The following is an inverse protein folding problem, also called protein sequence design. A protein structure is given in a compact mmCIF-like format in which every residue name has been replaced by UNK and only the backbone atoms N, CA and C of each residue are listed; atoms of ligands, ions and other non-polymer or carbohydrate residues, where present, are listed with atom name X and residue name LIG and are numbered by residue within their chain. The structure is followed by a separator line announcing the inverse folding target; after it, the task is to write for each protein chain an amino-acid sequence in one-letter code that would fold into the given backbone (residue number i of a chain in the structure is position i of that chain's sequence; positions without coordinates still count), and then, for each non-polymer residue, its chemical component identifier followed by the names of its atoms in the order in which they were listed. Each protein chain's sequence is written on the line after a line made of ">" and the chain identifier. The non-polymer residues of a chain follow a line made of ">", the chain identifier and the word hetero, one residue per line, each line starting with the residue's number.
data_IF_576201685652
#
_entry.id   IF_576201685652
#
_cell.length_a   1.000
_cell.length_b   1.000
_cell.length_c   1.000
_cell.angle_alpha   90.00
_cell.angle_beta   90.00
_cell.angle_gamma   90.00
#
_symmetry.space_group_name_H-M   'P 1'
#
loop_
_entity.id
_entity.type
_entity.pdbx_description
1 polymer ?
#
# COMPACT_ATOMS: atom_id res chain seq x y z
N UNK A 1 -18.11 65.03 -22.87
CA UNK A 1 -19.28 64.56 -22.35
C UNK A 1 -19.66 63.17 -23.35
N UNK A 2 -19.02 62.07 -23.20
CA UNK A 2 -18.62 61.21 -22.11
C UNK A 2 -18.43 59.84 -23.13
N UNK A 3 -17.22 59.41 -23.42
CA UNK A 3 -17.49 58.16 -23.82
C UNK A 3 -17.24 56.99 -23.39
N UNK A 4 -18.62 55.76 -22.67
CA UNK A 4 -18.32 54.80 -21.85
C UNK A 4 -17.78 53.74 -22.87
N UNK A 5 -16.50 53.02 -22.81
CA UNK A 5 -15.96 52.36 -22.98
C UNK A 5 -16.39 50.75 -21.91
N UNK A 6 -17.13 49.83 -22.12
CA UNK A 6 -17.64 49.00 -21.40
C UNK A 6 -16.39 48.19 -21.49
N UNK A 7 -15.40 47.61 -20.54
CA UNK A 7 -14.64 46.85 -20.62
C UNK A 7 -15.22 45.24 -19.86
N UNK A 8 -14.22 44.61 -21.25
CA UNK A 8 -15.43 43.12 -20.81
C UNK A 8 -14.00 42.43 -19.98
N UNK A 9 -14.54 41.85 -18.79
CA UNK A 9 -13.25 41.69 -18.28
C UNK A 9 -12.89 40.02 -18.47
N UNK A 10 -11.38 40.00 -18.02
CA UNK A 10 -10.84 38.66 -18.32
C UNK A 10 -11.63 37.69 -18.51
N UNK A 11 -11.75 36.69 -19.44
CA UNK A 11 -12.03 35.41 -19.20
C UNK A 11 -11.22 34.24 -17.77
N UNK A 12 -12.09 33.63 -17.20
CA UNK A 12 -10.94 33.14 -15.98
C UNK A 12 -10.21 31.86 -16.47
N UNK A 13 -9.14 32.35 -17.64
CA UNK A 13 -8.32 31.33 -17.93
C UNK A 13 -6.83 31.70 -17.84
N UNK A 14 -7.18 33.09 -17.32
CA UNK A 14 -5.84 33.15 -16.67
C UNK A 14 -5.57 32.27 -14.94
N UNK A 15 -4.20 31.76 -15.16
CA UNK A 15 -3.79 31.09 -13.60
C UNK A 15 -3.04 32.11 -12.64
N UNK A 16 -4.36 31.99 -11.98
CA UNK A 16 -3.77 32.93 -10.64
C UNK A 16 -2.80 32.40 -9.94
N UNK A 17 -1.77 31.61 -10.18
CA UNK A 17 -0.30 31.44 -9.88
C UNK A 17 0.22 31.43 -10.83
N UNK A 18 1.61 31.93 -10.98
CA UNK A 18 2.71 32.11 -11.57
C UNK A 18 3.79 30.91 -12.27
N UNK A 19 3.89 30.92 -13.04
CA UNK A 19 4.59 30.01 -13.53
C UNK A 19 5.69 29.17 -13.15
N UNK A 20 5.92 29.78 -11.98
CA UNK A 20 7.40 28.67 -11.17
C UNK A 20 6.61 28.09 -9.95
N UNK A 21 5.63 28.19 -10.01
CA UNK A 21 4.17 27.20 -9.14
C UNK A 21 3.89 25.81 -9.49
N UNK A 22 4.64 25.52 -10.43
CA UNK A 22 4.23 24.18 -11.18
C UNK A 22 5.08 22.84 -11.14
N UNK A 23 5.68 22.51 -10.15
CA UNK A 23 7.03 21.72 -10.45
C UNK A 23 7.33 20.69 -8.80
N UNK A 24 6.59 21.24 -7.59
CA UNK A 24 6.53 20.35 -6.02
C UNK A 24 5.66 20.11 -6.02
N UNK A 25 4.26 19.93 -5.93
CA UNK A 25 3.20 19.02 -5.63
C UNK A 25 2.20 18.59 -6.24
N UNK A 26 2.36 17.45 -6.85
CA UNK A 26 1.46 16.38 -7.11
C UNK A 26 1.05 16.01 -5.87
N UNK A 27 -0.53 16.88 -5.78
CA UNK A 27 -1.67 16.99 -4.86
C UNK A 27 -2.06 15.09 -4.96
N UNK A 28 -2.41 14.24 -4.10
CA UNK A 28 -2.93 13.12 -4.21
C UNK A 28 -3.68 13.04 -5.07
N UNK A 29 -3.34 12.74 -6.30
CA UNK A 29 -4.98 12.41 -7.18
C UNK A 29 -5.55 11.04 -6.65
N UNK A 30 -7.06 11.56 -5.95
CA UNK A 30 -7.96 10.64 -5.77
C UNK A 30 -8.51 10.54 -6.88
N UNK A 31 -8.87 8.87 -7.40
CA UNK A 31 -9.52 8.09 -8.44
C UNK A 31 -10.88 8.95 -8.82
N UNK A 32 -10.54 9.51 -10.00
CA UNK A 32 -11.97 9.85 -10.92
C UNK A 32 -13.02 8.84 -9.96
N UNK A 33 -14.22 9.36 -9.98
CA UNK A 33 -15.18 8.26 -9.45
C UNK A 33 -15.35 7.64 -10.88
N UNK A 34 -15.52 8.21 -11.83
CA UNK A 34 -15.71 7.39 -13.20
C UNK A 34 -14.68 6.29 -13.21
N UNK A 35 -13.32 6.26 -12.99
CA UNK A 35 -12.09 5.55 -12.77
C UNK A 35 -12.91 4.09 -11.85
N UNK A 36 -12.84 4.47 -11.01
CA UNK A 36 -13.35 3.52 -9.73
C UNK A 36 -14.98 2.70 -10.63
N UNK A 37 -15.53 3.05 -11.22
CA UNK A 37 -16.92 2.51 -11.36
C UNK A 37 -17.38 0.98 -12.05
N UNK A 38 -16.15 0.40 -12.39
CA UNK A 38 -16.06 -0.96 -13.17
C UNK A 38 -15.90 -1.86 -11.91
N UNK A 39 -15.22 -1.30 -11.38
CA UNK A 39 -14.18 -1.89 -9.80
C UNK A 39 -15.19 -2.02 -8.58
N UNK A 40 -15.91 -0.97 -8.72
CA UNK A 40 -16.76 -1.09 -7.19
C UNK A 40 -18.26 -1.76 -7.97
N UNK A 41 -18.35 -1.69 -8.87
CA UNK A 41 -19.37 -2.42 -9.81
C UNK A 41 -19.44 -4.19 -9.64
N UNK A 42 -18.09 -4.91 -10.19
CA UNK A 42 -17.75 -5.91 -9.82
C UNK A 42 -17.24 -6.27 -8.38
N UNK A 43 -16.76 -5.82 -6.96
CA UNK A 43 -17.10 -5.80 -6.01
C UNK A 43 -18.65 -5.88 -5.26
N UNK A 44 -19.30 -5.13 -5.48
CA UNK A 44 -20.44 -5.20 -5.31
C UNK A 44 -21.61 -6.44 -5.81
N UNK A 45 -21.20 -7.02 -6.81
CA UNK A 45 -21.62 -8.28 -7.37
C UNK A 45 -20.85 -9.36 -6.65
N UNK A 46 -19.58 -9.49 -6.52
CA UNK A 46 -18.82 -9.93 -5.72
C UNK A 46 -19.62 -10.57 -4.45
N UNK A 47 -20.04 -9.48 -3.78
CA UNK A 47 -20.83 -9.54 -2.63
C UNK A 47 -22.22 -9.78 -2.21
N UNK A 48 -22.75 -9.91 -3.53
CA UNK A 48 -24.55 -10.37 -3.96
C UNK A 48 -24.63 -11.96 -4.56
N UNK A 49 -23.14 -12.22 -4.96
CA UNK A 49 -23.06 -13.77 -4.90
C UNK A 49 -22.21 -14.40 -6.03
N UNK A 50 -21.58 -12.94 -6.57
CA UNK A 50 -20.58 -13.31 -7.77
C UNK A 50 -19.31 -13.82 -7.41
N UNK A 51 -18.78 -14.20 -5.66
CA UNK A 51 -17.69 -14.67 -5.24
C UNK A 51 -16.62 -14.40 -5.81
N UNK A 52 -15.39 -15.53 -6.02
CA UNK A 52 -14.25 -15.01 -6.30
C UNK A 52 -13.54 -14.80 -7.72
N UNK A 53 -14.67 -15.02 -8.52
CA UNK A 53 -14.37 -14.84 -10.05
C UNK A 53 -14.17 -12.82 -10.34
N UNK A 54 -15.67 -12.63 -9.36
CA UNK A 54 -15.59 -11.20 -9.63
C UNK A 54 -14.75 -10.43 -8.70
N UNK A 55 -13.93 -11.03 -7.82
CA UNK A 55 -13.38 -10.32 -7.14
C UNK A 55 -12.24 -10.19 -8.03
N UNK A 56 -11.66 -11.47 -9.33
CA UNK A 56 -10.70 -11.13 -10.14
C UNK A 56 -10.70 -10.12 -10.64
N UNK A 57 -11.96 -10.20 -11.30
CA UNK A 57 -12.59 -9.17 -12.32
C UNK A 57 -12.67 -7.55 -11.74
N UNK A 58 -12.63 -7.69 -10.45
CA UNK A 58 -12.68 -6.14 -10.33
C UNK A 58 -10.79 -5.84 -10.12
N UNK A 59 -9.99 -6.64 -9.45
CA UNK A 59 -8.81 -5.97 -9.74
C UNK A 59 -8.28 -5.94 -11.08
N UNK A 60 -9.01 -6.63 -11.81
CA UNK A 60 -8.45 -6.28 -13.57
C UNK A 60 -9.04 -4.82 -13.71
N UNK A 61 -9.97 -4.83 -13.30
CA UNK A 61 -10.50 -3.20 -13.59
C UNK A 61 -10.14 -2.10 -12.90
N UNK A 62 -9.40 -2.95 -11.72
CA UNK A 62 -8.48 -1.86 -10.77
C UNK A 62 -7.41 -1.42 -11.01
N UNK A 63 -6.46 -2.21 -11.39
CA UNK A 63 -5.23 -2.09 -12.26
C UNK A 63 -5.17 -1.23 -13.57
N UNK A 64 -6.37 -1.81 -14.53
CA UNK A 64 -6.00 -0.69 -15.77
C UNK A 64 -6.76 0.46 -15.78
N UNK A 65 -7.88 0.91 -14.88
CA UNK A 65 -8.56 2.30 -14.86
C UNK A 65 -8.13 2.60 -13.38
N UNK A 66 -8.79 2.15 -12.64
CA UNK A 66 -8.90 2.79 -10.96
C UNK A 66 -7.52 3.83 -10.21
N UNK A 67 -6.68 2.74 -10.42
CA UNK A 67 -5.26 3.06 -10.28
C UNK A 67 -4.37 4.27 -10.86
N UNK A 68 -4.66 4.39 -12.22
CA UNK A 68 -4.52 5.49 -13.20
C UNK A 68 -3.22 4.42 -13.76
N UNK A 69 -3.04 3.17 -14.08
CA UNK A 69 -2.11 2.47 -14.70
C UNK A 69 -0.99 2.04 -13.27
N UNK A 70 -0.10 1.21 -14.34
CA UNK A 70 0.85 0.61 -12.88
C UNK A 70 1.94 1.47 -12.34
N UNK A 71 2.63 2.47 -13.26
CA UNK A 71 3.45 3.81 -12.95
C UNK A 71 2.74 4.65 -11.87
N UNK A 72 1.79 5.28 -12.30
CA UNK A 72 0.92 5.40 -11.06
C UNK A 72 0.47 5.15 -9.17
N UNK A 73 0.39 3.63 -9.65
CA UNK A 73 0.40 2.75 -8.64
C UNK A 73 1.15 2.91 -7.80
N UNK A 74 2.86 2.79 -8.68
CA UNK A 74 3.92 3.14 -7.97
C UNK A 74 3.76 4.09 -7.29
N UNK A 75 4.08 5.12 -8.08
CA UNK A 75 3.92 6.57 -7.46
C UNK A 75 3.47 7.28 -6.08
N UNK A 76 2.12 6.37 -6.36
CA UNK A 76 0.91 6.60 -4.60
C UNK A 76 1.35 5.94 -3.84
N UNK A 77 2.23 4.60 -4.13
CA UNK A 77 2.84 3.80 -2.54
C UNK A 77 4.02 4.21 -2.59
N UNK A 78 4.65 5.30 -2.83
CA UNK A 78 5.81 5.69 -2.90
C UNK A 78 6.37 6.06 -1.11
N UNK A 79 4.98 6.35 -0.05
CA UNK A 79 5.36 6.04 1.05
C UNK A 79 5.09 4.91 2.12
N UNK A 80 4.35 3.62 1.40
CA UNK A 80 4.48 2.53 1.72
C UNK A 80 5.51 2.15 1.63
N UNK A 81 6.30 1.91 0.35
CA UNK A 81 7.43 1.57 -0.21
C UNK A 81 8.51 1.35 0.81
N UNK A 82 8.17 3.49 1.09
CA UNK A 82 9.71 3.90 1.54
C UNK A 82 9.42 3.31 3.61
N UNK A 83 8.45 3.28 3.78
CA UNK A 83 8.32 2.66 5.09
C UNK A 83 8.60 1.16 5.02
N UNK A 84 8.22 0.51 4.44
CA UNK A 84 8.38 -1.28 4.10
C UNK A 84 9.89 -1.10 3.93
N UNK A 85 10.93 -0.39 3.12
CA UNK A 85 12.04 -0.38 3.08
C UNK A 85 12.70 -0.11 4.86
N UNK A 86 12.35 1.26 5.19
CA UNK A 86 12.61 1.46 6.72
C UNK A 86 12.38 -0.03 7.92
N UNK A 87 11.06 -0.51 7.62
CA UNK A 87 10.87 -1.79 8.34
C UNK A 87 11.74 -3.00 8.16
N UNK A 88 11.96 -3.19 6.43
CA UNK A 88 13.24 -4.20 6.11
C UNK A 88 14.57 -3.56 6.69
N UNK A 89 14.92 -2.63 6.76
CA UNK A 89 16.26 -2.21 7.26
C UNK A 89 16.37 -2.27 8.78
N UNK A 90 15.52 -2.28 9.72
CA UNK A 90 15.52 -2.71 11.41
C UNK A 90 16.04 -3.91 11.23
N UNK A 91 15.24 -5.23 10.38
CA UNK A 91 15.15 -6.38 11.01
C UNK A 91 16.42 -6.83 10.28
N UNK A 92 16.53 -6.41 9.33
CA UNK A 92 18.13 -7.07 8.36
C UNK A 92 19.39 -6.45 8.84
N UNK A 93 19.58 -5.45 9.62
CA UNK A 93 20.40 -4.73 10.34
C UNK A 93 21.14 -4.03 9.52
N UNK A 94 20.80 -3.42 8.40
CA UNK A 94 21.54 -2.85 7.47
C UNK A 94 22.24 -1.54 8.34
N UNK A 95 23.09 -0.78 8.40
CA UNK A 95 24.41 -0.25 9.07
C UNK A 95 23.97 1.28 8.20
N UNK A 96 23.51 1.21 7.27
CA UNK A 96 22.87 2.81 6.72
C UNK A 96 21.87 3.93 6.76
N UNK A 97 21.37 3.76 8.18
CA UNK A 97 20.12 3.73 8.44
C UNK A 97 19.98 5.34 8.51
N UNK A 98 18.98 6.11 8.67
CA UNK A 98 18.45 7.62 9.13
C UNK A 98 17.61 7.35 10.43
N UNK A 99 16.89 5.70 10.77
CA UNK A 99 16.71 5.81 12.01
C UNK A 99 17.29 4.59 12.69
N UNK A 100 18.25 5.17 13.35
CA UNK A 100 19.25 3.82 14.12
C UNK A 100 18.44 3.08 15.01
N UNK A 101 17.48 2.30 14.70
CA UNK A 101 17.02 1.42 16.05
C UNK A 101 17.92 0.58 16.30
N UNK A 102 18.39 0.43 17.76
CA UNK A 102 18.94 -1.11 18.21
C UNK A 102 17.90 -1.98 18.71
N UNK A 103 17.94 -2.87 17.76
CA UNK A 103 17.29 -4.39 17.90
C UNK A 103 17.49 -4.93 19.32
N UNK A 104 18.65 -4.90 19.85
CA UNK A 104 19.39 -5.59 20.79
C UNK A 104 18.44 -4.72 21.88
N UNK A 105 18.07 -3.71 21.68
CA UNK A 105 17.28 -3.01 22.75
C UNK A 105 16.04 -2.80 22.97
N UNK A 106 15.70 -3.76 22.25
CA UNK A 106 14.20 -4.45 22.05
C UNK A 106 14.12 -5.75 22.86
N UNK A 107 14.80 -6.13 23.25
CA UNK A 107 14.98 -8.03 23.05
C UNK A 107 14.20 -8.11 24.85
N UNK A 108 13.95 -8.81 25.10
CA UNK A 108 12.96 -9.25 26.34
C UNK A 108 11.48 -8.04 26.63
N UNK A 109 11.70 -7.38 25.29
CA UNK A 109 10.23 -6.40 25.70
C UNK A 109 8.84 -7.51 25.17
N UNK A 110 7.80 -6.93 25.62
CA UNK A 110 6.73 -8.21 25.06
C UNK A 110 6.54 -7.81 23.87
N UNK A 111 6.33 -8.51 22.73
CA UNK A 111 6.04 -8.17 21.01
C UNK A 111 5.34 -7.47 21.04
N UNK A 112 4.23 -7.24 21.50
CA UNK A 112 2.91 -6.24 21.24
C UNK A 112 3.70 -4.81 21.29
N UNK A 113 4.56 -4.84 22.66
CA UNK A 113 4.94 -3.41 22.80
C UNK A 113 6.42 -3.05 21.85
N UNK A 114 6.90 -4.31 21.29
CA UNK A 114 7.93 -3.67 19.98
C UNK A 114 7.20 -3.59 18.93
N UNK A 115 5.90 -4.17 18.59
CA UNK A 115 5.31 -3.84 17.50
C UNK A 115 4.62 -2.55 17.17
N UNK A 116 4.39 -1.90 18.25
CA UNK A 116 3.81 -0.64 18.48
C UNK A 116 4.99 0.20 18.44
N UNK A 117 6.24 0.23 19.37
CA UNK A 117 7.01 0.87 18.65
C UNK A 117 7.47 1.21 17.52
N UNK A 118 7.88 0.21 16.75
CA UNK A 118 8.22 0.02 15.47
C UNK A 118 7.49 0.96 14.39
N UNK A 119 5.90 0.38 14.66
CA UNK A 119 5.19 1.35 13.87
C UNK A 119 4.86 2.40 14.30
N UNK A 120 4.82 2.94 14.96
CA UNK A 120 4.79 4.84 15.84
C UNK A 120 6.13 5.24 14.54
N UNK A 121 7.12 4.83 14.84
CA UNK A 121 8.16 5.03 14.53
C UNK A 121 8.27 5.29 12.63
N UNK A 122 7.57 4.10 12.09
CA UNK A 122 7.78 4.19 10.14
C UNK A 122 6.44 4.68 10.39
N UNK A 123 5.59 4.96 10.63
CA UNK A 123 4.27 5.57 10.14
C UNK A 123 4.47 7.01 9.81
N UNK A 124 4.90 7.89 10.43
CA UNK A 124 5.12 8.50 10.40
C UNK A 124 4.15 10.00 10.77
N UNK A 125 3.76 10.83 9.79
CA UNK A 125 2.46 11.74 10.15
C UNK A 125 1.81 12.49 8.83
N UNK A 126 1.15 11.55 7.77
CA UNK A 126 0.68 12.00 6.20
C UNK A 126 -0.45 11.37 6.18
N UNK A 127 -1.04 11.16 4.98
CA UNK A 127 -2.21 10.52 4.73
C UNK A 127 -2.17 9.02 4.63
N UNK A 128 -1.17 8.47 4.46
CA UNK A 128 -0.50 6.95 4.53
C UNK A 128 -0.61 6.37 5.60
N UNK A 129 -0.44 7.28 6.97
CA UNK A 129 -0.21 6.78 7.95
C UNK A 129 -0.98 5.59 8.92
N UNK A 130 -1.80 5.53 8.82
CA UNK A 130 -3.12 4.61 9.01
C UNK A 130 -2.89 3.53 8.64
N UNK A 131 -2.96 3.65 7.19
CA UNK A 131 -2.80 2.49 6.54
C UNK A 131 -1.56 1.75 6.59
N UNK A 132 -0.77 2.66 6.50
CA UNK A 132 1.03 2.04 7.39
C UNK A 132 0.81 1.11 8.24
N UNK A 133 0.41 1.95 9.89
CA UNK A 133 0.06 1.53 10.79
C UNK A 133 -0.64 0.62 10.83
N UNK A 134 -1.41 -0.16 10.22
CA UNK A 134 -2.58 -1.06 10.15
C UNK A 134 -1.91 -2.44 9.53
N UNK A 135 -1.08 -2.10 8.52
CA UNK A 135 -0.62 -2.88 7.40
C UNK A 135 0.69 -3.60 8.10
N UNK A 136 1.32 -2.27 9.17
CA UNK A 136 2.83 -3.19 9.65
C UNK A 136 2.49 -3.92 11.02
N UNK A 137 1.64 -3.53 11.50
CA UNK A 137 0.77 -4.37 12.99
C UNK A 137 0.24 -5.49 12.37
N UNK A 138 -0.52 -5.79 11.68
CA UNK A 138 -0.80 -6.91 10.90
C UNK A 138 0.33 -8.17 10.44
N UNK A 139 1.75 -7.44 10.20
CA UNK A 139 2.56 -8.17 8.90
C UNK A 139 3.51 -8.53 10.56
N UNK A 140 3.82 -7.22 11.42
CA UNK A 140 4.69 -8.56 12.24
C UNK A 140 3.88 -9.35 13.48
N UNK A 141 2.66 -8.49 13.49
CA UNK A 141 1.91 -9.85 14.76
C UNK A 141 1.86 -11.13 13.72
N UNK A 142 1.50 -10.94 12.25
CA UNK A 142 1.69 -12.68 11.93
C UNK A 142 3.45 -13.13 11.33
N UNK A 143 4.08 -12.39 11.05
CA UNK A 143 5.56 -12.84 10.98
C UNK A 143 6.24 -13.41 12.71
N UNK A 144 5.57 -12.52 13.80
CA UNK A 144 6.02 -12.56 14.97
C UNK A 144 5.22 -13.54 15.75
N UNK A 145 4.18 -14.50 15.30
CA UNK A 145 3.19 -15.35 15.77
C UNK A 145 3.90 -16.19 16.80
N UNK A 146 3.74 -16.76 18.04
CA UNK A 146 4.15 -17.31 18.72
C UNK A 146 5.16 -16.63 19.69
N UNK A 147 5.56 -15.70 19.79
CA UNK A 147 6.61 -14.98 20.43
C UNK A 147 6.27 -13.97 20.90
N UNK A 148 6.09 -14.49 22.40
CA UNK A 148 5.67 -13.43 23.47
C UNK A 148 6.22 -12.00 24.15
N UNK A 149 7.74 -12.83 23.88
CA UNK A 149 8.76 -11.67 24.17
C UNK A 149 9.85 -11.80 23.19
N UNK A 150 10.14 -10.60 22.54
CA UNK A 150 10.98 -10.37 21.67
C UNK A 150 12.37 -10.68 21.86
N UNK A 151 13.10 -11.47 21.08
CA UNK A 151 14.52 -11.71 20.51
C UNK A 151 14.91 -11.89 19.33
N UNK A 152 15.53 -10.86 18.79
CA UNK A 152 16.69 -10.70 17.97
C UNK A 152 16.87 -11.74 16.71
N UNK A 153 17.28 -12.88 17.62
CA UNK A 153 18.18 -14.09 17.29
C UNK A 153 17.12 -14.79 16.65
N UNK A 154 15.99 -15.10 16.92
CA UNK A 154 14.41 -15.80 16.41
C UNK A 154 14.22 -14.97 14.92
N UNK A 155 14.72 -13.97 14.65
CA UNK A 155 14.50 -12.88 13.17
C UNK A 155 15.53 -13.18 12.04
N UNK A 156 14.76 -14.55 11.58
CA UNK A 156 15.54 -15.30 10.96
C UNK A 156 15.01 -14.58 9.35
N UNK A 157 15.58 -14.97 8.25
CA UNK A 157 15.42 -14.59 6.47
C UNK A 157 13.76 -14.41 6.23
N UNK A 158 13.78 -15.88 6.83
CA UNK A 158 12.16 -16.06 6.83
C UNK A 158 11.35 -15.55 6.92
N UNK A 159 11.46 -15.31 8.58
CA UNK A 159 10.91 -13.85 9.26
C UNK A 159 10.86 -12.80 8.42
N UNK A 160 11.89 -12.09 7.98
CA UNK A 160 11.53 -10.83 7.22
C UNK A 160 10.92 -10.85 5.86
N UNK A 161 11.49 -12.04 5.04
CA UNK A 161 10.48 -12.29 4.03
C UNK A 161 8.68 -12.83 4.31
N UNK A 162 8.16 -13.57 4.98
CA UNK A 162 7.07 -13.15 5.66
C UNK A 162 6.71 -12.12 5.50
N UNK A 163 7.04 -11.02 6.88
CA UNK A 163 7.16 -9.44 6.89
C UNK A 163 6.87 -9.03 5.92
N UNK A 164 7.51 -9.09 4.93
CA UNK A 164 7.63 -7.98 3.96
C UNK A 164 6.54 -8.53 3.24
N UNK A 165 6.29 -9.44 2.38
CA UNK A 165 5.15 -10.27 1.75
C UNK A 165 3.59 -9.81 2.33
N UNK A 166 3.69 -10.02 3.76
CA UNK A 166 2.54 -9.80 4.39
C UNK A 166 2.52 -8.03 4.73
N UNK A 167 3.20 -7.42 4.75
CA UNK A 167 2.98 -6.04 4.69
C UNK A 167 2.67 -4.96 3.41
N UNK A 168 3.42 -5.75 2.58
CA UNK A 168 2.96 -5.15 0.72
C UNK A 168 1.47 -5.70 0.75
N UNK A 169 1.51 -6.93 0.70
CA UNK A 169 -0.13 -7.13 0.42
C UNK A 169 -1.01 -6.81 1.88
N UNK A 170 -0.96 -6.13 2.63
CA UNK A 170 -1.95 -5.47 3.54
C UNK A 170 -2.49 -4.35 3.25
N UNK A 171 -0.92 -3.69 2.93
CA UNK A 171 -1.01 -2.28 1.85
C UNK A 171 -2.06 -2.59 1.36
N UNK A 172 -1.65 -2.93 0.13
CA UNK A 172 -2.02 -2.98 -0.87
C UNK A 172 -4.02 -3.06 -0.83
N UNK A 173 -3.72 -4.09 0.26
CA UNK A 173 -5.21 -4.73 0.37
C UNK A 173 -6.38 -3.59 0.85
N UNK A 174 -5.48 -3.14 1.77
CA UNK A 174 -6.37 -1.41 2.28
C UNK A 174 -6.20 -0.53 2.02
N UNK A 175 -5.80 -0.15 0.83
CA UNK A 175 -5.86 0.59 -0.57
C UNK A 175 -7.20 0.46 -1.64
N UNK A 176 -7.16 -0.91 -1.87
CA UNK A 176 -8.19 -1.61 -3.21
C UNK A 176 -9.85 -1.11 -1.69
N UNK A 177 -9.55 -2.45 -0.83
CA UNK A 177 -10.77 -2.25 0.18
C UNK A 177 -11.29 -0.34 0.69
N UNK A 178 -10.56 0.33 0.65
CA UNK A 178 -10.74 1.73 1.15
C UNK A 178 -11.12 2.11 -0.56
N UNK A 179 -10.77 2.06 -1.63
CA UNK A 179 -11.50 2.25 -3.03
C UNK A 179 -12.96 1.71 -3.64
N UNK A 180 -12.91 0.76 -3.00
CA UNK A 180 -14.70 0.17 -3.17
C UNK A 180 -15.51 1.03 -1.86
N UNK A 181 -15.44 0.79 -0.64
CA UNK A 181 -15.89 2.53 -0.15
C UNK A 181 -17.81 1.78 0.08
N UNK A 182 -18.58 2.02 -0.53
CA UNK A 182 -19.72 1.97 -0.89
C UNK A 182 -20.43 0.58 -1.18
N UNK A 183 -19.63 0.19 -2.33
CA UNK A 183 -19.43 -1.30 -3.12
C UNK A 183 -19.90 -2.01 -1.85
N UNK A 184 -18.89 -2.89 -1.02
CA UNK A 184 -18.98 -3.61 0.02
C UNK A 184 -20.45 -3.41 1.08
N UNK A 185 -21.20 -2.36 0.78
CA UNK A 185 -22.73 -2.37 1.28
C UNK A 185 -23.81 -2.54 0.60
N UNK A 186 -23.65 -2.95 -0.42
CA UNK A 186 -24.81 -3.93 -1.26
C UNK A 186 -24.46 -5.16 -1.38
N UNK A 187 -23.81 -5.74 -0.46
CA UNK A 187 -24.44 -7.45 0.27
C UNK A 187 -25.42 -6.96 1.43
N UNK A 188 -25.85 -7.79 1.45
CA UNK A 188 -26.93 -7.60 2.71
C UNK A 188 -26.44 -8.97 4.11
N UNK A 189 -25.61 -9.70 3.56
CA UNK A 189 -25.09 -10.59 4.55
C UNK A 189 -23.24 -10.33 5.15
N UNK A 190 -23.59 -10.13 6.12
CA UNK A 190 -21.93 -10.11 6.97
C UNK A 190 -20.84 -10.88 6.32
N UNK A 191 -21.44 -12.18 6.81
CA UNK A 191 -20.44 -13.06 6.50
C UNK A 191 -19.89 -13.54 4.77
N UNK A 192 -21.46 -12.82 3.73
CA UNK A 192 -20.45 -13.29 2.43
C UNK A 192 -19.77 -12.01 2.18
N UNK A 193 -19.87 -10.82 2.40
CA UNK A 193 -18.88 -9.79 2.49
C UNK A 193 -17.41 -9.88 3.03
N UNK A 194 -17.63 -10.45 4.67
CA UNK A 194 -16.01 -11.43 4.85
C UNK A 194 -15.30 -12.49 3.98
N UNK A 195 -16.40 -13.27 2.96
CA UNK A 195 -15.98 -14.43 2.32
C UNK A 195 -14.68 -13.55 1.10
N UNK A 196 -15.99 -12.16 0.45
CA UNK A 196 -15.25 -11.79 -0.58
C UNK A 196 -14.42 -10.77 -0.43
N UNK A 197 -14.02 -10.48 1.36
CA UNK A 197 -12.92 -9.89 1.45
C UNK A 197 -11.58 -10.60 2.17
N UNK A 198 -11.58 -11.54 2.15
CA UNK A 198 -10.49 -12.74 2.61
C UNK A 198 -10.25 -13.13 0.95
N UNK A 199 -11.94 -13.85 -0.05
CA UNK A 199 -11.17 -13.49 -1.26
C UNK A 199 -10.37 -12.67 -1.88
N UNK A 200 -10.68 -11.41 -1.42
CA UNK A 200 -9.83 -10.09 -2.34
C UNK A 200 -7.95 -10.38 -1.82
N UNK A 201 -8.00 -10.45 -0.23
CA UNK A 201 -6.56 -10.56 0.46
C UNK A 201 -5.96 -11.56 -0.01
N UNK A 202 -6.60 -12.87 -0.38
CA UNK A 202 -5.63 -14.21 -0.70
C UNK A 202 -5.45 -14.11 -2.24
N UNK A 203 -5.77 -13.32 -2.82
CA UNK A 203 -5.95 -13.34 -4.63
C UNK A 203 -4.69 -12.29 -4.85
N UNK A 204 -4.80 -10.93 -3.48
CA UNK A 204 -4.06 -10.37 -3.86
C UNK A 204 -2.50 -10.71 -2.91
N UNK A 205 -2.64 -11.59 -1.93
CA UNK A 205 -1.51 -12.34 -1.30
C UNK A 205 -0.57 -13.62 -2.56
N UNK A 206 -1.54 -13.87 -3.13
CA UNK A 206 -0.95 -15.45 -4.20
C UNK A 206 -0.19 -14.34 -5.36
N UNK A 207 0.00 -13.05 -5.58
CA UNK A 207 0.56 -12.39 -6.59
C UNK A 207 1.82 -11.64 -6.31
N UNK A 208 1.38 -11.40 -4.98
CA UNK A 208 2.61 -10.71 -4.22
C UNK A 208 3.47 -11.32 -3.79
N UNK A 209 3.04 -12.98 -3.24
CA UNK A 209 3.79 -13.98 -2.34
C UNK A 209 5.04 -14.26 -4.18
N UNK A 210 3.80 -14.70 -5.02
CA UNK A 210 4.54 -15.13 -6.46
C UNK A 210 5.60 -14.37 -7.15
N UNK A 211 5.54 -12.90 -7.11
CA UNK A 211 6.39 -11.66 -7.29
C UNK A 211 7.40 -11.14 -6.38
N UNK A 212 6.97 -11.06 -5.16
CA UNK A 212 8.13 -10.81 -4.29
C UNK A 212 8.94 -11.91 -3.36
N UNK A 213 8.46 -12.92 -3.26
CA UNK A 213 9.03 -14.17 -2.35
C UNK A 213 10.49 -14.34 -3.15
N UNK A 214 10.23 -14.74 -4.79
CA UNK A 214 11.73 -15.23 -4.90
C UNK A 214 12.58 -13.83 -5.16
N UNK A 215 12.83 -12.82 -4.52
CA UNK A 215 13.91 -11.80 -4.17
C UNK A 215 14.16 -11.58 -3.11
N UNK A 216 13.64 -12.59 -1.80
CA UNK A 216 14.19 -13.21 -0.79
C UNK A 216 15.57 -14.21 -0.90
N UNK A 217 16.34 -13.75 -1.63
CA UNK A 217 17.79 -14.63 -1.12
C UNK A 217 18.45 -14.59 -0.14
N UNK A 218 19.52 -15.51 -0.05
CA UNK A 218 20.61 -15.76 1.03
C UNK A 218 21.01 -14.20 1.16
N UNK A 219 21.29 -13.37 0.37
CA UNK A 219 21.89 -12.35 0.34
C UNK A 219 21.30 -10.86 1.04
N UNK A 220 19.77 -11.29 1.01
CA UNK A 220 19.10 -9.96 1.59
C UNK A 220 19.30 -9.31 2.23
N UNK A 221 19.87 -9.60 3.62
CA UNK A 221 20.53 -8.92 4.77
C UNK A 221 21.69 -7.71 4.14
N UNK A 222 21.98 -8.07 2.88
CA UNK A 222 23.23 -7.21 2.36
C UNK A 222 22.53 -5.83 1.60
N UNK A 223 21.05 -6.55 1.43
CA UNK A 223 20.48 -4.91 0.45
C UNK A 223 20.12 -3.54 1.80
N UNK A 224 20.58 -2.59 0.89
CA UNK A 224 20.22 -1.51 1.41
C UNK A 224 18.72 -0.92 1.13
N UNK A 225 18.00 0.11 2.18
CA UNK A 225 16.74 0.57 2.39
C UNK A 225 16.62 1.06 0.88
N UNK A 226 17.01 1.80 0.19
CA UNK A 226 16.82 1.96 -1.47
C UNK A 226 16.50 1.27 -2.29
N UNK A 227 17.90 -0.18 -2.14
CA UNK A 227 17.46 -1.61 -3.20
C UNK A 227 16.31 -1.91 -2.42
N UNK A 228 15.71 -2.37 -1.43
CA UNK A 228 14.70 -2.59 -0.74
C UNK A 228 13.04 -1.81 -1.15
N UNK A 229 13.21 -0.89 -1.34
CA UNK A 229 12.40 0.20 -1.55
C UNK A 229 12.05 0.00 -3.48
N UNK A 230 13.16 -0.36 -4.17
CA UNK A 230 13.14 -0.20 -5.60
C UNK A 230 12.77 -1.88 -5.42
N UNK A 231 13.01 -2.79 -5.20
CA UNK A 231 12.32 -4.31 -5.25
C UNK A 231 10.69 -4.35 -4.73
N UNK A 232 10.21 -3.21 -4.00
CA UNK A 232 8.96 -2.97 -3.43
C UNK A 232 8.27 -2.44 -4.90
N UNK A 233 8.90 -1.29 -5.56
CA UNK A 233 8.35 -0.49 -6.37
C UNK A 233 8.12 -1.61 -7.84
N UNK A 234 8.99 -2.27 -7.80
CA UNK A 234 9.13 -3.05 -9.01
C UNK A 234 7.86 -4.33 -8.78
N UNK A 235 8.05 -5.11 -7.66
CA UNK A 235 7.17 -5.81 -7.37
C UNK A 235 5.81 -4.86 -8.05
N UNK A 236 4.84 -4.08 -7.15
CA UNK A 236 4.42 -3.27 -7.45
C UNK A 236 3.92 -3.13 -8.54
N UNK A 237 4.86 -3.28 -10.10
CA UNK A 237 4.76 -3.04 -11.26
C UNK A 237 4.70 -3.91 -11.88
N UNK A 238 4.81 -5.11 -11.82
CA UNK A 238 4.41 -6.93 -11.75
C UNK A 238 2.85 -7.21 -11.45
N UNK A 239 2.77 -6.86 -10.38
CA UNK A 239 1.56 -7.39 -9.55
C UNK A 239 -0.03 -6.45 -10.29
N UNK A 240 0.77 -5.25 -10.58
CA UNK A 240 -0.13 -4.46 -11.77
C UNK A 240 -0.61 -4.95 -12.52
N UNK A 241 0.62 -5.54 -13.87
CA UNK A 241 0.91 -6.21 -14.99
C UNK A 241 -0.22 -7.37 -15.15
N UNK A 242 0.34 -8.76 -13.98
CA UNK A 242 -0.85 -9.21 -13.61
C UNK A 242 -1.85 -9.50 -13.63
N UNK A 243 -2.48 -8.49 -12.87
CA UNK A 243 -3.79 -8.13 -12.91
C UNK A 243 -4.63 -7.31 -14.00
N UNK A 244 -3.73 -6.67 -15.05
CA UNK A 244 -4.51 -6.51 -16.27
C UNK A 244 -4.68 -7.29 -17.12
N UNK A 245 -4.48 -8.43 -16.71
CA UNK A 245 -4.29 -9.68 -17.26
C UNK A 245 -5.63 -10.23 -17.18
N UNK A 246 -6.29 -10.08 -16.11
CA UNK A 246 -7.63 -10.74 -15.52
C UNK A 246 -8.80 -10.34 -15.90
#
# INVERSE_FOLDING_TARGET
>A
MGTSQSSVGPNGRSPLLPAWVDDSQVLPQTPEPQQLKGFRQAIGRAVQGGGREDVRKALGHYARKASGGKHIAVQKSGKITQAGAGLFGIFSGSQQQQYSVNLHSLNGQPCDAVINQITELLAGHHGDSDKIRSAMNIALSEALEGMTTFDENSVTIEVIGKMMICYLTESIFLQIAHDAGKAWKKGDNPVQIAEVENALRQLIREVVDITLAPKFTDDICQLTTEQMQEIQNQAILEIWAEWEDY
#
